data_IF_233869344620
#
_entry.id   IF_233869344620
#
_cell.length_a   1.000
_cell.length_b   1.000
_cell.length_c   1.000
_cell.angle_alpha   90.00
_cell.angle_beta   90.00
_cell.angle_gamma   90.00
#
_symmetry.space_group_name_H-M   'P 1'
#
loop_
_entity.id
_entity.type
_entity.pdbx_description
1 polymer ?
#
# COMPACT_ATOMS: atom_id res chain seq x y z
N UNK A 1 -15.62 -17.32 6.43
CA UNK A 1 -14.54 -15.96 6.96
C UNK A 1 -13.75 -16.23 6.03
N UNK A 2 -13.15 -15.06 5.23
CA UNK A 2 -12.16 -15.19 4.63
C UNK A 2 -11.10 -14.85 5.52
N UNK A 3 -9.92 -15.91 5.20
CA UNK A 3 -8.82 -15.88 5.82
C UNK A 3 -7.99 -14.54 5.62
N UNK A 4 -6.91 -14.44 6.10
CA UNK A 4 -5.86 -13.46 5.65
C UNK A 4 -4.93 -13.83 4.75
N UNK A 5 -5.08 -14.84 4.81
CA UNK A 5 -4.41 -15.60 3.89
C UNK A 5 -5.11 -15.75 2.37
N UNK A 6 -6.38 -15.88 2.55
CA UNK A 6 -7.71 -15.75 0.78
C UNK A 6 -7.16 -14.34 0.66
N UNK A 7 -7.13 -13.10 1.51
CA UNK A 7 -7.00 -11.66 1.24
C UNK A 7 -5.68 -11.68 0.29
N UNK A 8 -4.49 -11.84 0.87
CA UNK A 8 -3.11 -12.10 0.47
C UNK A 8 -3.05 -12.67 -1.00
N UNK A 9 -3.59 -13.60 -0.98
CA UNK A 9 -3.67 -15.04 -2.12
C UNK A 9 -4.35 -13.57 -3.24
N UNK A 10 -5.46 -13.41 -2.82
CA UNK A 10 -6.77 -12.36 -3.51
C UNK A 10 -5.82 -11.57 -4.23
N UNK A 11 -4.98 -10.46 -3.30
CA UNK A 11 -4.23 -9.64 -4.04
C UNK A 11 -3.47 -9.60 -4.83
N UNK A 12 -2.66 -10.87 -4.70
CA UNK A 12 -1.68 -11.17 -5.48
C UNK A 12 -2.08 -11.39 -6.64
N UNK A 13 -3.12 -11.79 -7.03
CA UNK A 13 -4.08 -11.97 -8.53
C UNK A 13 -4.33 -10.97 -8.95
N UNK A 14 -4.68 -10.01 -7.73
CA UNK A 14 -4.89 -8.72 -8.38
C UNK A 14 -3.27 -7.66 -8.85
N UNK A 15 -2.82 -7.98 -8.33
CA UNK A 15 -1.23 -7.54 -8.71
C UNK A 15 -0.87 -7.76 -10.00
N UNK A 16 -0.77 -9.41 -10.13
CA UNK A 16 -0.83 -10.24 -11.59
C UNK A 16 -1.50 -9.56 -12.56
N UNK A 17 -2.54 -9.33 -12.31
CA UNK A 17 -3.34 -9.21 -13.32
C UNK A 17 -3.21 -7.38 -13.95
N UNK A 18 -3.02 -6.69 -13.05
CA UNK A 18 -2.27 -5.18 -13.29
C UNK A 18 -0.87 -5.17 -13.95
N UNK A 19 -0.71 -6.13 -13.88
CA UNK A 19 1.19 -5.74 -14.10
C UNK A 19 1.14 -6.43 -16.18
N UNK A 20 0.06 -7.75 -16.38
CA UNK A 20 0.09 -7.99 -17.35
C UNK A 20 -1.07 -6.69 -18.10
N UNK A 21 -2.23 -6.42 -17.70
CA UNK A 21 -2.65 -4.69 -18.29
C UNK A 21 -1.26 -3.93 -18.70
N UNK A 22 -0.80 -3.95 -18.04
CA UNK A 22 0.64 -2.74 -17.90
C UNK A 22 1.14 -2.95 -19.41
N UNK A 23 1.86 -4.39 -18.82
CA UNK A 23 2.24 -4.73 -20.45
C UNK A 23 1.64 -4.82 -21.57
N UNK A 24 0.51 -5.13 -21.50
CA UNK A 24 -0.27 -4.89 -22.68
C UNK A 24 -0.54 -3.68 -23.53
N UNK A 25 -0.85 -2.71 -22.21
CA UNK A 25 -1.09 -1.26 -22.89
C UNK A 25 0.50 -0.75 -23.57
N UNK A 26 1.24 -1.12 -22.62
CA UNK A 26 2.41 -0.76 -23.11
C UNK A 26 2.84 -1.42 -25.08
N UNK A 27 2.54 -2.91 -25.00
CA UNK A 27 2.31 -3.18 -26.09
C UNK A 27 1.48 -2.87 -27.08
N UNK A 28 0.39 -2.45 -26.78
CA UNK A 28 -0.58 -1.73 -27.78
C UNK A 28 -0.04 -0.08 -28.34
N UNK A 29 0.32 0.48 -27.46
CA UNK A 29 0.76 1.98 -27.23
C UNK A 29 2.31 1.68 -28.52
N UNK A 30 3.04 1.05 -28.27
CA UNK A 30 4.27 0.55 -29.17
C UNK A 30 3.78 0.12 -30.64
N UNK A 31 2.63 -0.61 -30.98
CA UNK A 31 1.94 -1.33 -32.50
C UNK A 31 1.44 0.19 -32.64
N UNK A 32 0.58 1.16 -31.80
CA UNK A 32 -0.15 2.25 -32.70
C UNK A 32 1.18 2.78 -33.61
N UNK A 33 2.23 3.66 -32.16
CA UNK A 33 3.19 4.16 -32.26
C UNK A 33 4.09 3.78 -33.71
N UNK A 34 4.37 2.33 -34.21
CA UNK A 34 5.12 2.14 -35.54
C UNK A 34 4.01 2.31 -36.20
N UNK A 35 2.29 2.05 -36.66
CA UNK A 35 1.47 2.09 -37.13
C UNK A 35 0.93 3.91 -37.46
N UNK A 36 1.49 4.61 -36.88
CA UNK A 36 1.62 6.40 -36.98
C UNK A 36 2.98 6.27 -37.83
N UNK A 37 3.87 6.16 -37.66
CA UNK A 37 5.35 6.34 -38.19
C UNK A 37 5.24 5.68 -39.67
N UNK A 38 4.38 4.50 -39.94
CA UNK A 38 4.82 3.89 -41.16
C UNK A 38 3.64 4.87 -41.72
N UNK A 39 2.65 5.40 -41.95
CA UNK A 39 1.65 5.96 -42.26
C UNK A 39 2.15 7.53 -42.83
N UNK A 40 3.44 8.11 -43.09
CA UNK A 40 3.75 9.35 -43.20
C UNK A 40 4.59 9.15 -45.04
N UNK A 41 3.55 9.26 -45.42
CA UNK A 41 4.19 9.59 -47.22
C UNK A 41 2.63 10.24 -47.71
N UNK A 42 2.92 11.71 -48.09
CA UNK A 42 2.45 12.32 -49.44
C UNK A 42 1.60 13.68 -49.25
N UNK A 43 2.02 14.96 -49.12
CA UNK A 43 2.35 15.63 -50.45
C UNK A 43 0.86 16.68 -50.10
N UNK A 44 0.79 17.14 -50.03
CA UNK A 44 0.23 18.71 -50.64
C UNK A 44 -0.22 19.85 -50.19
N UNK A 45 0.36 20.87 -50.49
CA UNK A 45 0.21 22.54 -50.30
C UNK A 45 -1.19 22.50 -50.97
N UNK A 46 -1.57 23.99 -49.61
CA UNK A 46 -2.42 24.68 -50.10
C UNK A 46 -3.18 25.64 -49.54
N UNK A 47 -2.47 27.02 -48.85
CA UNK A 47 -2.95 28.62 -48.47
C UNK A 47 -4.79 28.40 -48.24
N UNK A 48 -4.99 29.20 -47.10
CA UNK A 48 -5.68 30.25 -46.85
C UNK A 48 -7.30 29.65 -46.42
N UNK A 49 -7.24 29.98 -44.77
CA UNK A 49 -8.65 29.90 -44.24
C UNK A 49 -8.55 30.14 -42.91
N UNK A 50 -8.80 31.45 -42.06
CA UNK A 50 -9.21 31.46 -41.25
C UNK A 50 -10.52 30.86 -40.41
N UNK A 51 -10.15 30.02 -39.40
CA UNK A 51 -11.26 29.35 -38.49
C UNK A 51 -11.09 29.19 -37.30
N UNK A 52 -12.16 30.09 -36.93
CA UNK A 52 -12.40 30.14 -35.31
C UNK A 52 -12.04 28.72 -34.91
N UNK A 53 -11.14 28.36 -33.72
CA UNK A 53 -11.29 27.07 -33.04
C UNK A 53 -11.97 26.80 -31.71
N UNK A 54 -13.34 26.90 -31.87
CA UNK A 54 -13.74 26.52 -30.24
C UNK A 54 -13.13 25.37 -29.55
N UNK A 55 -12.24 25.75 -28.44
CA UNK A 55 -11.18 24.93 -27.67
C UNK A 55 -11.96 24.10 -27.16
N UNK A 56 -12.90 22.94 -27.39
CA UNK A 56 -12.96 21.88 -26.31
C UNK A 56 -12.47 21.33 -25.18
N UNK A 57 -12.68 21.42 -23.96
CA UNK A 57 -11.45 20.89 -23.08
C UNK A 57 -11.47 19.37 -23.64
N UNK A 58 -10.63 19.25 -24.08
CA UNK A 58 -10.18 17.55 -23.88
C UNK A 58 -9.91 16.87 -22.43
N UNK A 59 -10.30 15.66 -22.64
CA UNK A 59 -10.75 14.79 -21.40
C UNK A 59 -9.32 14.85 -20.61
N UNK A 60 -8.48 15.53 -19.38
CA UNK A 60 -7.33 15.22 -19.16
C UNK A 60 -7.03 13.91 -19.41
N UNK A 61 -5.99 13.28 -19.69
CA UNK A 61 -5.47 12.14 -20.27
C UNK A 61 -4.48 12.29 -18.67
N UNK A 62 -5.25 11.27 -17.75
CA UNK A 62 -4.29 11.13 -16.57
C UNK A 62 -3.05 10.83 -16.84
N UNK A 63 -2.45 11.14 -16.05
CA UNK A 63 -1.37 11.43 -16.33
C UNK A 63 -0.22 10.16 -16.12
N UNK A 64 0.41 9.89 -17.09
CA UNK A 64 1.04 8.50 -17.26
C UNK A 64 1.66 8.38 -16.20
N UNK A 65 2.18 9.39 -15.49
CA UNK A 65 3.34 9.09 -14.29
C UNK A 65 2.34 8.50 -12.89
N UNK A 66 0.91 9.17 -12.68
CA UNK A 66 -0.04 8.92 -11.64
C UNK A 66 -0.21 7.29 -11.67
N UNK A 67 -0.14 6.67 -12.87
CA UNK A 67 -0.49 5.21 -12.58
C UNK A 67 0.48 4.25 -12.56
N UNK A 68 2.02 4.63 -12.70
CA UNK A 68 3.23 4.54 -12.67
C UNK A 68 3.62 4.31 -11.68
N UNK A 69 3.49 5.32 -10.31
CA UNK A 69 3.74 5.73 -9.26
C UNK A 69 2.90 4.89 -8.22
N UNK A 70 1.47 4.78 -8.72
CA UNK A 70 0.58 3.80 -7.93
C UNK A 70 0.55 2.52 -8.44
N UNK A 71 1.17 2.06 -9.35
CA UNK A 71 2.04 0.57 -9.79
C UNK A 71 3.11 0.33 -8.08
N UNK A 72 4.15 1.18 -8.48
CA UNK A 72 5.33 1.27 -7.71
C UNK A 72 5.29 1.67 -6.20
N UNK A 73 3.81 2.22 -5.42
CA UNK A 73 3.74 2.23 -4.10
C UNK A 73 3.28 0.88 -4.08
N UNK A 74 1.93 0.45 -4.42
CA UNK A 74 1.17 -1.06 -4.61
C UNK A 74 2.76 -2.26 -4.44
N UNK A 75 3.51 -2.30 -5.13
CA UNK A 75 4.91 -2.98 -5.41
C UNK A 75 5.45 -2.59 -3.71
N UNK A 76 5.65 -1.52 -3.20
CA UNK A 76 6.24 -1.44 -1.86
C UNK A 76 5.09 -1.82 -1.06
N UNK A 77 3.83 -1.53 -1.01
CA UNK A 77 3.03 -2.04 0.32
C UNK A 77 2.98 -3.52 -0.05
N UNK A 78 2.96 -4.55 -0.80
CA UNK A 78 2.46 -5.45 -1.18
C UNK A 78 4.69 -6.65 0.00
N UNK A 79 5.27 -6.05 -0.96
CA UNK A 79 6.88 -6.40 -0.05
C UNK A 79 6.77 -6.07 1.10
N UNK A 80 6.20 -5.29 1.64
CA UNK A 80 6.31 -4.33 3.07
C UNK A 80 5.01 -5.78 4.06
N UNK A 81 4.51 -5.93 3.35
CA UNK A 81 3.21 -6.89 4.19
C UNK A 81 3.47 -8.44 3.92
N UNK A 82 4.00 -8.96 2.46
CA UNK A 82 4.20 -10.40 2.42
C UNK A 82 5.62 -10.99 2.72
N UNK A 83 6.06 -10.19 3.41
CA UNK A 83 7.59 -10.19 3.71
C UNK A 83 7.62 -10.16 5.39
N UNK A 84 6.50 -9.31 5.64
CA UNK A 84 6.46 -9.10 6.98
C UNK A 84 7.02 -7.86 7.47
N UNK A 85 8.04 -7.46 6.62
CA UNK A 85 9.07 -6.65 6.87
C UNK A 85 9.06 -5.20 8.04
N UNK A 86 7.80 -4.87 8.29
CA UNK A 86 7.35 -4.17 9.19
C UNK A 86 7.30 -4.89 10.77
N UNK A 87 8.02 -6.16 10.64
CA UNK A 87 7.96 -6.28 12.02
C UNK A 87 9.38 -6.44 12.44
N UNK A 88 10.45 -6.07 11.58
CA UNK A 88 11.66 -6.27 12.13
C UNK A 88 12.29 -5.06 12.67
N UNK A 89 12.52 -4.77 13.60
CA UNK A 89 13.35 -3.80 14.87
C UNK A 89 14.01 -2.96 13.32
N UNK A 90 15.06 -3.42 12.76
CA UNK A 90 15.87 -2.24 12.31
C UNK A 90 15.43 -2.03 10.65
N UNK A 91 14.31 -2.27 10.21
CA UNK A 91 13.73 -2.06 8.79
C UNK A 91 13.28 -0.70 8.87
N UNK A 92 14.60 -0.21 7.47
CA UNK A 92 14.30 1.04 7.14
C UNK A 92 13.96 1.30 5.56
N UNK A 93 13.39 2.91 5.80
CA UNK A 93 13.30 3.37 4.25
C UNK A 93 14.47 3.24 3.16
N UNK A 94 15.41 2.68 3.58
CA UNK A 94 17.05 2.79 2.63
C UNK A 94 16.70 1.29 2.53
N UNK A 95 16.65 0.36 2.87
CA UNK A 95 16.17 -0.98 2.85
C UNK A 95 15.49 -1.03 1.55
N UNK A 96 14.49 -0.72 1.47
CA UNK A 96 13.36 -0.79 0.86
C UNK A 96 13.38 0.04 -0.48
N UNK A 97 13.91 1.18 -0.73
CA UNK A 97 14.68 1.67 -1.87
C UNK A 97 15.48 1.12 -2.57
N UNK A 98 16.80 -0.14 -1.59
CA UNK A 98 17.57 -0.32 -2.35
C UNK A 98 16.82 -1.75 -3.25
N UNK A 99 16.10 -2.66 -2.61
CA UNK A 99 15.42 -3.71 -3.22
C UNK A 99 14.45 -3.40 -4.63
N UNK A 100 13.76 -2.34 -4.24
CA UNK A 100 12.55 -1.83 -5.30
C UNK A 100 13.04 -1.13 -6.27
N UNK A 101 14.29 -0.54 -5.96
CA UNK A 101 15.29 0.54 -7.22
C UNK A 101 14.06 1.71 -7.02
N UNK A 102 13.56 2.47 -6.30
CA UNK A 102 13.21 3.60 -6.10
C UNK A 102 13.64 4.88 -5.81
N UNK A 103 13.77 5.84 -6.82
CA UNK A 103 14.46 7.30 -6.34
C UNK A 103 13.99 7.72 -5.35
N UNK A 104 14.84 8.37 -4.51
CA UNK A 104 14.64 8.31 -3.02
C UNK A 104 13.87 9.94 -2.72
N UNK A 105 13.45 10.85 -3.97
CA UNK A 105 12.67 12.17 -4.45
C UNK A 105 11.60 11.41 -3.98
N UNK A 106 11.53 10.56 -4.74
CA UNK A 106 9.69 9.52 -4.97
C UNK A 106 9.28 8.93 -3.95
N UNK A 107 10.13 8.36 -2.94
CA UNK A 107 9.28 7.57 -1.63
C UNK A 107 8.72 8.13 -1.33
N UNK A 108 8.89 9.21 -0.25
CA UNK A 108 8.28 10.44 0.73
C UNK A 108 6.74 10.74 0.11
N UNK A 109 6.94 11.18 -1.39
CA UNK A 109 5.36 11.66 -1.78
C UNK A 109 4.49 10.44 -2.23
N UNK A 110 4.96 9.40 -2.49
CA UNK A 110 4.17 8.24 -2.47
C UNK A 110 3.25 7.71 -1.46
N UNK A 111 3.82 7.32 -0.38
CA UNK A 111 3.29 7.05 0.99
C UNK A 111 2.62 8.39 1.20
N UNK A 112 2.80 9.64 1.39
CA UNK A 112 2.16 10.48 1.37
C UNK A 112 0.57 10.81 0.59
N UNK A 113 0.94 10.38 -1.23
CA UNK A 113 0.05 10.35 -1.77
C UNK A 113 -1.42 8.99 -1.86
N UNK A 114 -0.68 8.03 -1.49
CA UNK A 114 -1.25 6.77 -1.62
C UNK A 114 -1.69 6.44 -0.53
N UNK A 115 -1.08 6.54 0.84
CA UNK A 115 -1.45 5.96 2.12
C UNK A 115 -1.75 6.83 3.15
N UNK A 116 -1.78 8.37 2.41
CA UNK A 116 -2.34 9.45 3.03
C UNK A 116 -1.64 9.75 4.11
N UNK A 117 -0.22 9.57 4.61
CA UNK A 117 0.37 9.05 5.30
C UNK A 117 2.35 9.06 5.23
N UNK A 118 2.85 9.28 6.84
CA UNK A 118 4.98 9.08 5.74
C UNK A 118 4.44 8.02 6.32
N UNK A 119 5.70 7.44 5.60
CA UNK A 119 6.36 5.65 6.11
C UNK A 119 7.10 5.38 7.20
N UNK A 120 6.50 5.88 7.97
CA UNK A 120 6.96 5.56 9.54
C UNK A 120 6.06 5.91 10.04
N UNK A 121 4.97 6.08 9.77
CA UNK A 121 3.39 6.25 10.79
C UNK A 121 2.52 5.16 9.92
N UNK A 122 3.33 4.64 8.46
CA UNK A 122 2.26 3.57 7.86
C UNK A 122 2.59 2.36 8.70
N UNK A 123 4.24 2.29 8.92
CA UNK A 123 4.85 0.91 9.65
C UNK A 123 4.18 0.92 10.79
N UNK A 124 4.33 1.94 11.39
CA UNK A 124 3.80 2.05 12.96
C UNK A 124 2.28 1.49 13.36
N UNK A 125 1.45 2.17 12.21
CA UNK A 125 0.19 1.50 12.06
C UNK A 125 -0.37 0.06 11.82
N UNK A 126 0.71 -0.41 10.83
CA UNK A 126 1.07 -2.13 10.26
C UNK A 126 1.40 -2.83 11.88
N UNK A 127 2.28 -2.29 12.51
CA UNK A 127 2.51 -3.08 14.16
C UNK A 127 1.54 -3.05 14.75
N UNK A 128 1.05 -1.85 15.46
CA UNK A 128 -0.11 -1.54 15.98
C UNK A 128 -1.53 -2.53 15.67
N UNK A 129 -1.68 -2.74 14.47
CA UNK A 129 -3.03 -3.84 14.26
C UNK A 129 -2.49 -4.94 14.30
N UNK A 130 -1.32 -5.71 14.36
CA UNK A 130 -0.45 -6.67 14.76
C UNK A 130 -0.36 -7.04 16.06
N UNK A 131 0.10 -5.45 17.14
CA UNK A 131 -0.28 -6.09 18.38
C UNK A 131 -1.37 -6.00 18.85
N UNK A 132 -2.28 -5.25 18.08
CA UNK A 132 -3.78 -5.44 18.41
C UNK A 132 -4.20 -6.89 18.36
N UNK A 133 -3.59 -7.65 17.26
CA UNK A 133 -4.35 -8.92 16.74
C UNK A 133 -3.19 -9.79 17.93
N UNK A 134 -2.05 -9.76 18.03
CA UNK A 134 -1.55 -10.50 19.39
C UNK A 134 -1.80 -10.47 20.94
N UNK A 135 -2.53 -9.24 21.21
CA UNK A 135 -3.01 -9.08 22.67
C UNK A 135 -4.29 -9.74 22.56
N UNK A 136 -5.11 -10.04 21.61
CA UNK A 136 -6.29 -10.68 21.25
C UNK A 136 -6.40 -11.97 21.57
N UNK A 137 -5.22 -12.84 20.67
CA UNK A 137 -5.07 -13.75 20.51
C UNK A 137 -3.93 -14.76 21.72
N UNK A 138 -3.21 -14.21 22.06
CA UNK A 138 -2.24 -14.55 23.14
C UNK A 138 -2.65 -14.10 24.24
N UNK A 139 -3.70 -14.15 25.81
CA UNK A 139 -3.79 -13.75 26.26
C UNK A 139 -2.47 -13.84 27.57
N UNK A 140 -2.41 -14.69 27.23
CA UNK A 140 -0.53 -15.25 28.11
C UNK A 140 0.39 -14.65 27.55
N UNK A 141 0.64 -13.82 26.61
CA UNK A 141 1.56 -13.20 26.29
C UNK A 141 1.87 -11.82 27.36
N UNK A 142 2.74 -11.26 27.84
CA UNK A 142 2.82 -10.18 28.25
C UNK A 142 3.28 -9.04 26.80
N UNK A 143 2.72 -7.62 27.26
CA UNK A 143 2.92 -6.71 26.92
C UNK A 143 4.09 -6.08 25.83
N UNK A 144 4.92 -6.90 27.27
CA UNK A 144 7.04 -6.72 26.85
C UNK A 144 7.27 -7.84 25.33
N UNK A 145 6.84 -8.83 25.35
CA UNK A 145 7.10 -10.13 24.25
C UNK A 145 6.07 -9.41 22.97
N UNK A 146 5.16 -9.34 23.01
CA UNK A 146 4.45 -8.72 22.35
C UNK A 146 4.64 -7.68 21.33
N UNK A 147 5.20 -6.30 22.10
CA UNK A 147 6.03 -5.26 22.06
C UNK A 147 7.25 -5.95 20.94
N UNK A 148 8.09 -6.66 21.69
CA UNK A 148 9.29 -7.35 20.79
C UNK A 148 9.09 -7.89 19.25
N UNK A 149 7.64 -8.78 19.61
CA UNK A 149 7.11 -9.50 18.49
C UNK A 149 7.08 -8.76 17.39
N UNK A 150 6.37 -7.02 17.36
CA UNK A 150 5.95 -6.13 16.53
C UNK A 150 7.22 -5.65 16.37
N UNK A 151 8.50 -5.55 16.50
CA UNK A 151 10.09 -4.76 16.48
C UNK A 151 9.57 -3.38 16.94
N UNK A 152 8.92 -3.52 18.28
CA UNK A 152 8.71 -2.04 18.78
C UNK A 152 9.70 -1.71 20.30
N UNK A 153 9.63 -0.84 20.72
CA UNK A 153 10.21 -0.85 22.23
C UNK A 153 8.59 -1.00 22.94
N UNK A 154 8.58 -1.62 24.07
CA UNK A 154 7.38 -1.65 25.08
C UNK A 154 6.99 -0.19 25.47
N UNK A 155 8.13 0.82 25.36
CA UNK A 155 7.36 2.24 25.69
C UNK A 155 6.64 2.78 24.35
N UNK A 156 7.29 2.79 23.38
CA UNK A 156 6.67 2.82 21.77
C UNK A 156 5.41 2.47 21.91
N UNK A 157 5.26 0.86 22.36
CA UNK A 157 3.95 0.27 21.94
C UNK A 157 3.04 0.97 22.65
N UNK A 158 2.75 1.33 23.98
CA UNK A 158 2.38 2.05 24.62
C UNK A 158 2.01 3.06 24.46
N UNK A 159 2.71 4.17 24.23
CA UNK A 159 2.06 5.49 23.91
C UNK A 159 2.04 5.22 22.40
N UNK A 160 1.78 4.86 21.36
CA UNK A 160 1.20 4.70 20.31
C UNK A 160 0.29 4.14 20.16
N UNK A 161 -0.19 3.15 20.87
CA UNK A 161 -1.32 1.67 21.25
C UNK A 161 -2.13 3.04 21.77
N UNK A 162 -2.20 3.70 22.88
CA UNK A 162 -2.83 4.06 23.48
C UNK A 162 -3.15 5.62 22.65
N UNK A 163 -2.80 6.17 21.69
CA UNK A 163 -2.87 7.44 20.81
C UNK A 163 -3.81 6.78 19.80
N UNK A 164 -3.50 5.66 19.26
CA UNK A 164 -4.90 4.60 18.32
C UNK A 164 -5.86 4.21 18.76
N UNK A 165 -5.95 3.43 19.75
CA UNK A 165 -7.19 2.70 20.34
C UNK A 165 -7.69 3.17 21.51
N UNK A 166 -6.82 4.80 22.35
CA UNK A 166 -7.94 5.22 23.16
C UNK A 166 -7.51 4.44 24.58
N UNK A 167 -6.71 3.11 24.69
CA UNK A 167 -6.74 2.23 26.07
C UNK A 167 -5.47 2.03 25.95
N UNK A 168 -5.01 1.48 27.06
CA UNK A 168 -3.40 0.77 26.51
C UNK A 168 -3.32 -0.76 26.50
N UNK A 169 -2.42 -1.12 26.05
CA UNK A 169 -2.22 -2.60 25.61
C UNK A 169 -2.72 -3.61 26.51
N UNK A 170 -2.76 -3.25 28.08
CA UNK A 170 -2.75 -3.87 29.15
C UNK A 170 -4.60 -4.12 29.21
N UNK A 171 -5.08 -2.99 29.42
CA UNK A 171 -6.59 -2.72 29.53
C UNK A 171 -7.25 -3.42 28.25
N UNK A 172 -6.78 -3.30 27.10
CA UNK A 172 -7.38 -4.27 25.91
C UNK A 172 -7.24 -5.38 25.90
N UNK A 173 -5.94 -5.82 26.68
CA UNK A 173 -6.35 -7.01 26.77
C UNK A 173 -6.84 -7.93 27.70
N UNK A 174 -7.22 -7.22 29.04
CA UNK A 174 -8.13 -7.38 29.90
C UNK A 174 -9.68 -7.66 29.92
N UNK A 175 -10.00 -6.69 28.72
CA UNK A 175 -10.72 -6.59 28.64
C UNK A 175 -11.34 -6.98 27.10
N UNK A 176 -10.45 -7.85 26.57
CA UNK A 176 -10.88 -9.09 25.68
C UNK A 176 -11.01 -10.09 26.15
N UNK A 177 -10.21 -10.46 27.09
CA UNK A 177 -10.53 -12.17 28.00
C UNK A 177 -11.97 -11.67 28.76
N UNK A 178 -12.49 -10.75 29.62
CA UNK A 178 -13.65 -10.00 29.90
C UNK A 178 -15.10 -10.68 29.00
N UNK A 179 -14.40 -9.99 27.60
CA UNK A 179 -15.21 -10.82 26.43
C UNK A 179 -15.55 -12.23 26.34
N UNK A 180 -14.14 -12.90 25.95
CA UNK A 180 -13.81 -14.50 25.66
C UNK A 180 -15.20 -15.19 27.09
N UNK A 181 -14.33 -14.73 28.40
CA UNK A 181 -14.91 -15.56 29.51
C UNK A 181 -16.67 -15.54 29.31
N UNK A 182 -17.34 -14.25 28.96
CA UNK A 182 -18.42 -14.34 29.36
C UNK A 182 -19.62 -15.28 27.98
N UNK A 183 -18.79 -15.42 26.89
CA UNK A 183 -18.97 -15.68 25.69
C UNK A 183 -19.27 -17.74 26.35
N UNK A 184 -18.51 -18.03 26.95
CA UNK A 184 -18.03 -19.43 27.34
C UNK A 184 -19.49 -19.61 28.48
N UNK A 185 -19.45 -18.69 28.99
CA UNK A 185 -20.67 -18.85 30.13
C UNK A 185 -21.98 -18.97 30.10
N UNK A 186 -22.55 -18.28 29.01
CA UNK A 186 -24.07 -18.18 28.37
C UNK A 186 -24.17 -19.65 27.25
N UNK A 187 -23.24 -20.42 26.62
CA UNK A 187 -23.88 -21.54 26.01
C UNK A 187 -23.68 -22.77 27.08
N UNK A 188 -24.06 -22.75 28.54
CA UNK A 188 -24.04 -24.17 29.05
C UNK A 188 -25.45 -23.64 29.85
#
# INVERSE_FOLDING_TARGET
VDTIEDLLIHKEELYRKKEENLILKEQLEREQNLRMSAGGGSLSTDKDGKAETTVVPAPEAGDGNDIHDRILFDKLEHEIISRQLYLQPDFSREELIKTIYIPKNKFAPLFKQYAGMSFSKYINNLRLEYAAKMLKNHPDYTVDTIAQECGMSTQSLYRLFSGKYGVTPTDFQVGVQHINNKNITEDK
#
